data_IF_880660284942
#
_entry.id   IF_880660284942
#
_cell.length_a   1.000
_cell.length_b   1.000
_cell.length_c   1.000
_cell.angle_alpha   90.00
_cell.angle_beta   90.00
_cell.angle_gamma   90.00
#
_symmetry.space_group_name_H-M   'P 1'
#
loop_
_entity.id
_entity.type
_entity.pdbx_description
1 polymer ?
#
# COMPACT_ATOMS: atom_id res chain seq x y z
N UNK A 1 -11.01 -34.30 7.21
CA UNK A 1 -11.72 -33.09 7.34
C UNK A 1 -11.77 -32.00 7.71
N UNK A 2 -10.81 -32.24 9.42
CA UNK A 2 -10.63 -30.63 10.05
C UNK A 2 -9.62 -30.08 9.49
N UNK A 3 -8.49 -30.37 8.89
CA UNK A 3 -7.30 -29.77 8.22
C UNK A 3 -7.54 -29.25 6.95
N UNK A 4 -8.75 -29.65 6.04
CA UNK A 4 -9.64 -28.88 5.11
C UNK A 4 -10.57 -27.83 5.30
N UNK A 5 -11.07 -27.73 6.70
CA UNK A 5 -11.67 -26.84 7.30
C UNK A 5 -10.86 -25.64 7.39
N UNK A 6 -9.82 -26.01 8.51
CA UNK A 6 -8.94 -24.89 8.84
C UNK A 6 -8.34 -24.36 7.70
N UNK A 7 -8.18 -24.94 6.66
CA UNK A 7 -7.40 -24.21 5.59
C UNK A 7 -8.24 -23.28 4.99
N UNK A 8 -9.78 -24.04 4.75
CA UNK A 8 -10.59 -23.33 4.55
C UNK A 8 -10.97 -21.75 5.12
N UNK A 9 -11.54 -22.01 6.36
CA UNK A 9 -11.19 -20.44 7.42
C UNK A 9 -10.01 -19.49 7.27
N UNK A 10 -8.76 -20.18 7.04
CA UNK A 10 -7.82 -19.32 7.02
C UNK A 10 -7.81 -18.63 5.59
N UNK A 11 -7.92 -19.26 4.70
CA UNK A 11 -7.96 -18.58 3.17
C UNK A 11 -8.87 -17.61 3.40
N UNK A 12 -10.54 -18.02 3.85
CA UNK A 12 -11.32 -16.68 3.88
C UNK A 12 -11.16 -15.93 4.15
N UNK A 13 -10.08 -15.86 6.01
CA UNK A 13 -9.97 -14.64 6.53
C UNK A 13 -8.60 -13.95 5.87
N UNK A 14 -7.76 -14.76 5.60
CA UNK A 14 -6.20 -14.07 4.51
C UNK A 14 -6.84 -13.02 3.49
N UNK A 15 -7.94 -13.47 2.97
CA UNK A 15 -8.59 -13.26 1.52
C UNK A 15 -9.16 -12.11 2.11
N UNK A 16 -10.14 -11.75 2.78
CA UNK A 16 -11.03 -11.08 4.14
C UNK A 16 -10.03 -9.77 4.26
N UNK A 17 -8.71 -9.69 5.23
CA UNK A 17 -7.89 -8.94 5.60
C UNK A 17 -7.29 -8.07 4.28
N UNK A 18 -6.55 -9.46 3.10
CA UNK A 18 -6.28 -8.71 1.93
C UNK A 18 -7.21 -7.88 1.41
N UNK A 19 -8.52 -8.08 1.00
CA UNK A 19 -8.93 -7.23 0.33
C UNK A 19 -9.77 -5.70 1.50
N UNK A 20 -9.42 -6.14 2.85
CA UNK A 20 -9.97 -5.06 3.57
C UNK A 20 -8.17 -3.94 3.78
N UNK A 21 -7.33 -4.48 3.59
CA UNK A 21 -6.41 -3.43 3.67
C UNK A 21 -6.07 -3.02 2.39
N UNK A 22 -6.02 -3.63 1.07
CA UNK A 22 -6.29 -3.21 -0.17
C UNK A 22 -7.32 -1.63 -0.05
N UNK A 23 -8.44 -1.94 0.37
CA UNK A 23 -9.20 -1.13 0.27
C UNK A 23 -8.87 -0.04 1.41
N UNK A 24 -8.40 -0.17 2.34
CA UNK A 24 -7.83 1.33 2.89
C UNK A 24 -6.81 2.19 2.28
N UNK A 25 -5.51 1.23 1.01
CA UNK A 25 -4.92 1.89 0.72
C UNK A 25 -5.22 2.43 -0.09
N UNK A 26 -6.45 2.02 -1.39
CA UNK A 26 -6.77 2.94 -2.08
C UNK A 26 -7.64 4.16 -1.80
N UNK A 27 -8.75 4.12 -0.75
CA UNK A 27 -8.72 5.16 -0.27
C UNK A 27 -7.66 6.24 0.37
N UNK A 28 -6.52 6.05 0.55
CA UNK A 28 -5.71 6.78 1.36
C UNK A 28 -5.22 7.61 -0.19
N UNK A 29 -4.88 6.37 -1.50
CA UNK A 29 -4.47 6.47 -2.95
C UNK A 29 -5.43 7.77 -3.33
N UNK A 30 -6.45 7.46 -3.51
CA UNK A 30 -7.40 8.70 -3.81
C UNK A 30 -7.72 9.88 -3.02
N UNK A 31 -7.38 9.74 -1.77
CA UNK A 31 -7.05 10.96 -0.96
C UNK A 31 -6.09 11.89 -1.75
N UNK A 32 -4.90 11.26 -1.96
CA UNK A 32 -3.44 11.98 -2.66
C UNK A 32 -3.75 12.39 -4.27
N UNK A 33 -4.72 11.15 -4.68
CA UNK A 33 -5.04 12.04 -5.77
C UNK A 33 -6.26 13.36 -6.37
N UNK A 34 -7.13 13.29 -5.00
CA UNK A 34 -7.97 14.38 -4.83
C UNK A 34 -7.63 15.91 -4.36
N UNK A 35 -6.34 15.50 -3.40
CA UNK A 35 -5.56 16.58 -3.74
C UNK A 35 -4.18 17.30 -4.48
N UNK A 36 -4.59 16.73 -5.77
CA UNK A 36 -3.86 16.73 -7.08
C UNK A 36 -2.63 16.13 -7.05
N UNK A 37 -2.31 15.06 -6.43
CA UNK A 37 -0.77 14.45 -6.57
C UNK A 37 -0.78 13.53 -7.52
N UNK A 38 0.30 13.70 -8.43
CA UNK A 38 0.18 13.53 -9.72
C UNK A 38 0.86 11.70 -9.33
N UNK A 39 0.26 10.42 -10.07
CA UNK A 39 0.89 8.91 -9.91
C UNK A 39 2.48 9.06 -9.56
N UNK A 40 2.88 9.77 -10.38
CA UNK A 40 4.68 9.80 -10.58
C UNK A 40 5.24 9.88 -9.27
N UNK A 41 4.43 10.79 -8.23
CA UNK A 41 4.83 11.11 -7.14
C UNK A 41 4.52 9.95 -6.49
N UNK A 42 4.02 8.97 -6.54
CA UNK A 42 3.16 8.19 -4.87
C UNK A 42 4.08 6.78 -5.59
N UNK A 43 4.76 6.08 -4.67
CA UNK A 43 5.27 4.95 -4.16
C UNK A 43 3.53 4.16 -3.39
N UNK A 44 2.56 3.72 -4.76
CA UNK A 44 1.41 3.22 -4.11
C UNK A 44 1.26 1.59 -4.17
N UNK A 45 2.45 1.02 -3.74
CA UNK A 45 2.41 -0.36 -4.15
C UNK A 45 2.34 -0.96 -5.63
N UNK A 46 2.79 -2.43 -5.96
CA UNK A 46 2.69 -2.72 -6.98
C UNK A 46 1.43 -2.67 -7.91
N UNK A 47 -0.02 -2.91 -7.36
CA UNK A 47 -0.91 -2.31 -8.27
C UNK A 47 -1.52 -1.15 -8.74
N UNK A 48 -0.75 -0.08 -7.67
CA UNK A 48 -1.52 1.41 -8.49
C UNK A 48 -0.35 1.78 -8.99
N UNK A 49 0.86 1.25 -8.72
CA UNK A 49 2.29 1.58 -9.81
C UNK A 49 1.46 1.41 -11.08
N UNK A 50 1.44 -0.18 -10.90
CA UNK A 50 1.06 -0.77 -12.37
C UNK A 50 -0.32 -0.15 -13.03
N UNK A 51 -0.87 -0.08 -12.56
CA UNK A 51 -2.31 0.67 -12.98
C UNK A 51 -2.03 2.06 -13.70
N UNK A 52 -1.49 2.47 -13.03
CA UNK A 52 -1.11 4.31 -13.78
C UNK A 52 0.20 4.41 -14.46
N UNK A 53 1.19 3.70 -14.05
CA UNK A 53 2.98 3.87 -14.61
C UNK A 53 3.28 2.45 -14.74
N UNK A 54 2.38 1.72 -15.91
CA UNK A 54 3.35 0.49 -16.24
C UNK A 54 4.17 1.22 -17.54
N UNK A 55 5.34 0.68 -17.59
CA UNK A 55 6.05 0.52 -18.56
C UNK A 55 7.15 -0.64 -18.40
N UNK A 56 6.71 -1.27 -19.90
CA UNK A 56 7.84 -2.17 -19.91
C UNK A 56 9.44 -2.13 -20.29
N UNK A 57 9.74 -0.91 -20.54
CA UNK A 57 10.70 -0.35 -20.33
C UNK A 57 11.62 -0.09 -18.86
N UNK A 58 10.72 -0.08 -18.02
CA UNK A 58 11.07 0.58 -16.81
C UNK A 58 12.24 -0.48 -15.72
N UNK A 59 13.14 0.71 -14.98
CA UNK A 59 14.21 -0.44 -14.73
C UNK A 59 14.53 0.10 -13.63
N UNK A 60 14.10 -0.73 -12.42
CA UNK A 60 14.02 -0.70 -11.12
C UNK A 60 15.47 0.12 -10.45
N UNK A 61 15.83 0.48 -9.74
CA UNK A 61 16.69 0.82 -8.82
C UNK A 61 16.94 0.71 -7.32
N UNK A 62 17.78 0.24 -6.78
CA UNK A 62 17.65 -0.84 -5.48
C UNK A 62 17.22 0.62 -4.45
N UNK A 63 17.28 2.06 -4.67
CA UNK A 63 16.86 2.86 -3.83
C UNK A 63 15.29 2.66 -3.47
N UNK A 64 14.50 2.42 -4.80
CA UNK A 64 13.45 2.20 -4.99
C UNK A 64 12.16 1.14 -4.73
N UNK A 65 11.35 0.66 -4.71
CA UNK A 65 10.49 -0.46 -4.75
C UNK A 65 10.88 -0.92 -6.00
N UNK A 66 10.71 -2.39 -6.39
CA UNK A 66 10.95 -2.72 -7.56
C UNK A 66 10.34 -2.65 -8.75
N UNK A 67 8.35 -1.95 -8.43
CA UNK A 67 7.67 -1.74 -9.42
C UNK A 67 7.69 -0.56 -9.59
N UNK A 68 6.65 0.03 -10.86
CA UNK A 68 7.06 1.62 -11.76
C UNK A 68 6.36 2.53 -10.60
N UNK A 69 7.70 3.24 -9.81
CA UNK A 69 8.24 3.92 -8.88
C UNK A 69 9.00 5.12 -9.60
N UNK A 70 8.47 6.02 -10.43
CA UNK A 70 9.30 7.52 -10.49
C UNK A 70 9.84 8.57 -9.36
N UNK A 71 8.96 8.75 -8.97
CA UNK A 71 9.09 9.19 -7.34
C UNK A 71 8.69 8.78 -5.92
N UNK A 72 8.90 8.63 -5.00
CA UNK A 72 8.91 7.88 -3.70
C UNK A 72 8.49 9.56 -2.95
N UNK A 73 7.85 10.54 -3.61
CA UNK A 73 8.11 11.62 -2.37
C UNK A 73 6.71 11.42 -1.80
N UNK A 74 5.80 10.98 -2.01
CA UNK A 74 4.23 10.27 -1.07
C UNK A 74 4.42 8.51 -1.91
N UNK A 75 5.07 7.97 0.08
CA UNK A 75 4.43 6.29 0.28
C UNK A 75 3.60 6.05 0.75
N UNK A 76 2.84 4.86 0.78
CA UNK A 76 1.61 3.94 1.10
C UNK A 76 1.94 3.03 1.87
N UNK A 77 2.35 3.04 3.13
CA UNK A 77 2.84 1.66 3.49
C UNK A 77 2.85 1.34 5.49
N UNK A 78 2.80 0.13 5.85
CA UNK A 78 2.75 -0.28 7.07
C UNK A 78 2.82 0.34 8.01
N UNK A 79 4.49 0.92 7.83
CA UNK A 79 5.17 1.43 9.09
C UNK A 79 6.10 2.78 8.70
N UNK A 80 6.45 3.97 9.64
CA UNK A 80 7.05 4.81 9.39
C UNK A 80 8.39 4.47 8.96
N UNK A 81 9.21 5.55 7.87
CA UNK A 81 10.10 5.31 7.35
C UNK A 81 10.95 6.62 7.78
N UNK A 82 12.29 6.50 8.25
CA UNK A 82 13.24 7.15 8.39
C UNK A 82 13.49 8.91 7.08
N UNK A 83 13.46 10.09 7.63
CA UNK A 83 13.38 10.70 6.27
C UNK A 83 11.88 11.48 5.43
N UNK A 84 10.76 10.82 6.27
CA UNK A 84 9.55 11.05 5.78
C UNK A 84 8.57 10.94 7.46
N UNK A 85 7.59 12.02 7.23
CA UNK A 85 6.31 12.55 8.11
C UNK A 85 5.22 11.46 7.84
N UNK A 86 5.10 10.98 8.58
CA UNK A 86 3.31 10.54 8.16
C UNK A 86 2.14 11.69 8.02
N UNK A 87 1.65 11.80 7.03
CA UNK A 87 0.79 13.04 6.73
C UNK A 87 -0.80 12.05 6.57
N UNK A 88 -1.09 10.93 6.49
CA UNK A 88 -2.26 10.39 6.49
C UNK A 88 -2.60 9.03 7.22
N UNK A 89 -3.56 8.28 7.60
CA UNK A 89 -3.77 6.97 8.13
C UNK A 89 -4.82 6.46 7.53
N UNK A 90 -5.29 5.52 7.84
CA UNK A 90 -6.18 4.63 7.34
C UNK A 90 -6.42 2.78 7.92
N UNK A 91 -7.37 2.53 8.92
CA UNK A 91 -7.16 1.71 9.88
C UNK A 91 -7.68 0.67 8.46
N UNK A 92 -7.47 -0.77 8.59
CA UNK A 92 -7.69 -1.81 8.12
C UNK A 92 -8.21 -2.76 9.29
N UNK A 93 -9.54 -3.49 9.83
CA UNK A 93 -9.74 -4.34 10.44
C UNK A 93 -9.95 -5.92 9.49
N UNK A 94 -9.45 -6.28 10.64
CA UNK A 94 -8.93 -8.01 10.32
C UNK A 94 -9.65 -9.05 10.86
N UNK A 95 -9.78 -10.42 10.54
CA UNK A 95 -10.39 -11.37 11.27
C UNK A 95 -8.65 -12.10 11.78
N UNK A 96 -7.37 -12.03 11.44
CA UNK A 96 -5.96 -12.47 11.74
C UNK A 96 -5.59 -11.93 12.14
N UNK A 97 -4.71 -11.85 13.36
CA UNK A 97 -3.70 -11.16 13.66
C UNK A 97 -3.00 -10.41 13.11
N UNK A 98 -2.83 -9.21 13.24
CA UNK A 98 -2.84 -8.06 14.55
C UNK A 98 -4.73 -7.71 14.55
N UNK A 99 -5.71 -8.03 13.97
CA UNK A 99 -7.26 -7.90 13.74
C UNK A 99 -7.25 -6.43 12.82
N UNK A 100 -6.49 -5.66 13.44
CA UNK A 100 -6.55 -4.28 13.12
C UNK A 100 -4.71 -3.95 12.21
N UNK A 101 -5.02 -3.17 11.13
CA UNK A 101 -3.75 -2.90 10.27
C UNK A 101 -3.66 -1.61 10.09
N UNK A 102 -2.73 -0.82 10.32
CA UNK A 102 -2.46 0.74 10.17
C UNK A 102 -2.39 0.90 8.70
N UNK A 103 -2.35 1.71 7.73
CA UNK A 103 -1.76 1.93 6.93
C UNK A 103 -1.40 3.60 6.95
N UNK A 104 -0.18 3.96 6.43
CA UNK A 104 0.30 5.43 6.77
C UNK A 104 0.57 5.83 5.19
N UNK A 105 0.22 7.17 4.70
CA UNK A 105 0.51 7.98 3.77
C UNK A 105 1.93 8.66 4.53
N UNK A 106 3.30 8.58 4.27
CA UNK A 106 4.27 8.72 4.40
C UNK A 106 4.40 10.30 3.56
N UNK A 107 4.83 11.61 3.79
CA UNK A 107 5.51 12.22 2.65
C UNK A 107 6.77 12.48 2.78
N UNK A 108 8.28 12.57 2.05
CA UNK A 108 8.99 12.61 2.39
C UNK A 108 9.72 14.21 2.82
N UNK A 109 10.31 14.44 3.41
CA UNK A 109 10.57 15.58 4.42
C UNK A 109 11.34 16.41 3.33
N UNK A 110 10.67 17.77 3.17
CA UNK A 110 11.53 18.59 1.91
C UNK A 110 13.14 18.92 2.60
N UNK A 111 14.27 19.13 1.62
CA UNK A 111 15.42 18.80 1.69
C UNK A 111 15.65 20.35 1.40
#
# INVERSE_FOLDING_TARGET
MLALLLMCAFSVAGTHDYMNWNRARWQLLQQLAADGVAPQRIDGGFQFNGLHMYDPAYVATSAKSFWWVHDDEYIVQFRPRAGYRIVASADAEGWLSPFRTELLVLKRDGT
#
